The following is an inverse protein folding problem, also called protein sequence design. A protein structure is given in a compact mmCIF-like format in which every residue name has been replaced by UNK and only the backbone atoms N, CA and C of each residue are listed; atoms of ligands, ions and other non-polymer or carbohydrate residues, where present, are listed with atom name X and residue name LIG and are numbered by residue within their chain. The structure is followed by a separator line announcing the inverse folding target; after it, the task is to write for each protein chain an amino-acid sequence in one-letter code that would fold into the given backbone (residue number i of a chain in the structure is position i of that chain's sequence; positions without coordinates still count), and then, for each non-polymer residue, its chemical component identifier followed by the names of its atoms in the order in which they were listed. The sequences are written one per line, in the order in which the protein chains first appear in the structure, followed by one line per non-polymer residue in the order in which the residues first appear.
data_IF_970293018892
#
_entry.id   IF_970293018892
#
_cell.length_a   1.000
_cell.length_b   1.000
_cell.length_c   1.000
_cell.angle_alpha   90.00
_cell.angle_beta   90.00
_cell.angle_gamma   90.00
#
_symmetry.space_group_name_H-M   'P 1'
#
loop_
_entity.id
_entity.type
_entity.pdbx_description
1 polymer ?
#
# COMPACT_ATOMS: atom_id res chain seq x y z
N UNK A 1 5.87 -16.50 1.13
CA UNK A 1 6.48 -14.86 1.20
C UNK A 1 6.86 -14.77 -0.18
N UNK A 2 6.61 -15.39 -1.28
CA UNK A 2 6.83 -14.73 -2.84
C UNK A 2 5.61 -14.22 -3.00
N UNK A 3 4.29 -14.04 -2.75
CA UNK A 3 3.44 -13.42 -3.14
C UNK A 3 3.70 -11.83 -3.18
N UNK A 4 3.77 -11.40 -2.32
CA UNK A 4 4.06 -9.34 -1.80
C UNK A 4 5.09 -8.85 -3.05
N UNK A 5 5.95 -9.18 -3.19
CA UNK A 5 7.04 -8.41 -4.12
C UNK A 5 6.44 -8.24 -5.22
N UNK A 6 5.25 -9.41 -5.61
CA UNK A 6 5.49 -9.34 -6.93
C UNK A 6 4.01 -8.31 -6.89
N UNK A 7 2.91 -8.07 -5.72
CA UNK A 7 1.57 -7.49 -5.95
C UNK A 7 2.34 -6.47 -5.11
N UNK A 8 3.23 -6.02 -5.12
CA UNK A 8 4.01 -4.38 -4.45
C UNK A 8 4.25 -3.80 -5.56
N UNK A 9 4.81 -4.79 -7.02
CA UNK A 9 5.55 -4.53 -7.86
C UNK A 9 4.14 -4.22 -9.17
N UNK A 10 3.05 -4.85 -9.24
CA UNK A 10 2.01 -4.39 -9.75
C UNK A 10 1.68 -3.45 -9.50
N UNK A 11 1.10 -3.08 -8.56
CA UNK A 11 -0.12 -2.08 -7.57
C UNK A 11 1.42 -0.98 -8.15
N UNK A 12 2.55 -1.28 -8.10
CA UNK A 12 3.35 0.28 -8.53
C UNK A 12 3.14 0.47 -10.27
N UNK A 13 2.97 -0.40 -10.59
CA UNK A 13 3.31 -0.24 -11.98
C UNK A 13 1.55 0.64 -12.60
N UNK A 14 0.54 -0.08 -12.04
CA UNK A 14 -0.68 0.32 -12.15
C UNK A 14 -1.28 1.66 -11.77
N UNK A 15 -0.39 2.32 -10.39
CA UNK A 15 -0.12 3.52 -9.85
C UNK A 15 0.44 4.26 -10.79
N UNK A 16 1.23 3.76 -11.51
CA UNK A 16 2.29 5.05 -12.40
C UNK A 16 1.33 5.36 -13.69
N UNK A 17 1.11 4.25 -14.23
CA UNK A 17 0.03 4.54 -15.02
C UNK A 17 -0.98 5.47 -14.88
N UNK A 18 -2.03 5.16 -13.75
CA UNK A 18 -3.17 6.18 -13.05
C UNK A 18 -2.36 7.50 -12.95
N UNK A 19 -1.18 7.56 -12.11
CA UNK A 19 -0.70 8.93 -12.00
C UNK A 19 0.26 9.48 -12.57
N UNK A 20 0.41 9.06 -14.18
CA UNK A 20 1.51 9.80 -15.06
C UNK A 20 1.87 11.07 -15.68
N UNK A 21 0.84 11.74 -14.92
CA UNK A 21 0.75 13.10 -15.02
C UNK A 21 1.08 13.73 -14.07
N UNK A 22 1.62 13.40 -12.72
CA UNK A 22 1.83 13.86 -11.46
C UNK A 22 3.17 13.20 -10.57
N UNK A 23 4.27 13.69 -10.72
CA UNK A 23 5.45 13.78 -10.67
C UNK A 23 5.75 13.58 -8.93
N UNK A 24 4.93 14.58 -8.47
CA UNK A 24 5.01 14.32 -6.69
C UNK A 24 4.58 12.57 -6.21
N UNK A 25 3.59 11.81 -7.15
CA UNK A 25 2.78 10.83 -6.90
C UNK A 25 3.90 9.71 -6.96
N UNK A 26 4.30 10.00 -8.15
CA UNK A 26 5.42 9.24 -8.95
C UNK A 26 6.71 8.66 -8.03
N UNK A 27 7.00 10.07 -7.60
CA UNK A 27 7.89 9.53 -6.28
C UNK A 27 7.98 8.96 -5.35
N UNK A 28 6.45 9.03 -5.03
CA UNK A 28 6.02 8.59 -3.50
C UNK A 28 5.98 7.06 -3.58
N UNK A 29 5.39 6.99 -4.92
CA UNK A 29 5.36 5.03 -5.42
C UNK A 29 6.45 4.81 -5.39
N UNK A 30 7.74 5.39 -6.23
CA UNK A 30 9.07 5.06 -6.31
C UNK A 30 9.67 4.26 -5.08
N UNK A 31 9.12 5.22 -3.97
CA UNK A 31 9.53 5.16 -2.32
C UNK A 31 8.85 4.11 -1.96
N UNK A 32 7.46 4.00 -2.13
CA UNK A 32 6.62 3.00 -1.42
C UNK A 32 7.21 1.58 -1.94
N UNK A 33 7.55 1.48 -3.60
CA UNK A 33 8.44 -0.07 -4.31
C UNK A 33 9.45 -0.21 -3.37
N UNK A 34 10.57 0.67 -3.36
CA UNK A 34 11.93 0.53 -2.45
C UNK A 34 11.62 0.32 -1.27
N UNK A 35 10.96 0.96 -0.35
CA UNK A 35 10.92 1.12 1.33
C UNK A 35 9.76 0.35 1.81
N UNK A 36 9.20 -0.21 0.90
CA UNK A 36 7.71 -1.06 2.12
C UNK A 36 8.32 -2.30 2.62
N UNK A 37 8.07 -2.53 3.94
CA UNK A 37 8.41 -3.31 4.30
C UNK A 37 7.23 -4.11 5.52
N UNK A 38 6.45 -5.00 5.15
CA UNK A 38 5.07 -5.87 6.09
C UNK A 38 5.55 -5.62 7.20
N UNK A 39 6.39 -5.40 8.05
CA UNK A 39 6.74 -4.50 9.18
C UNK A 39 6.71 -3.11 9.71
N UNK A 40 6.32 -2.22 8.53
CA UNK A 40 6.57 -0.91 8.57
C UNK A 40 5.00 -0.40 8.21
N UNK A 41 4.03 -1.62 7.68
CA UNK A 41 2.61 -1.42 7.00
C UNK A 41 2.01 -0.37 7.53
N UNK A 42 1.61 -0.27 9.04
CA UNK A 42 1.22 0.64 9.74
C UNK A 42 2.00 1.71 9.23
N UNK A 43 3.19 2.20 9.51
CA UNK A 43 3.67 3.35 9.35
C UNK A 43 3.55 3.78 7.88
N UNK A 44 3.58 3.62 6.91
CA UNK A 44 3.38 3.94 5.89
C UNK A 44 1.75 4.20 5.77
N UNK A 45 0.51 3.36 6.50
CA UNK A 45 -0.76 3.83 6.54
C UNK A 45 -1.20 5.02 7.30
N UNK A 46 0.04 5.71 8.35
CA UNK A 46 -0.39 6.19 9.45
C UNK A 46 -0.21 7.48 8.98
N UNK A 47 1.50 7.59 8.40
CA UNK A 47 2.39 8.58 8.03
C UNK A 47 2.66 8.96 6.96
N UNK A 48 2.30 8.03 5.85
CA UNK A 48 2.35 8.33 4.19
C UNK A 48 0.80 8.74 4.17
N UNK A 49 0.78 10.19 3.64
CA UNK A 49 -0.70 10.32 3.19
C UNK A 49 -1.26 9.67 1.88
N UNK A 50 -0.52 9.17 1.09
CA UNK A 50 -0.66 8.47 -0.29
C UNK A 50 -1.11 7.06 0.09
N UNK A 51 -0.85 6.60 0.82
CA UNK A 51 -1.27 5.17 1.06
C UNK A 51 -2.53 5.03 1.62
N UNK A 52 -3.04 5.97 2.74
CA UNK A 52 -4.18 6.18 3.39
C UNK A 52 -4.86 7.08 2.46
N UNK A 53 -4.80 7.72 1.44
CA UNK A 53 -5.76 8.29 0.41
C UNK A 53 -6.03 7.13 -0.48
N UNK A 54 -5.17 6.80 -1.10
CA UNK A 54 -5.51 5.37 -2.22
C UNK A 54 -6.19 4.70 -1.48
N UNK A 55 -5.98 4.12 -0.72
CA UNK A 55 -7.23 2.98 0.07
C UNK A 55 -8.31 3.32 0.40
N UNK A 56 -8.58 4.79 0.82
CA UNK A 56 -9.83 5.56 0.99
C UNK A 56 -10.57 5.68 -0.38
N UNK A 57 -9.67 6.44 -1.59
CA UNK A 57 -10.29 6.26 -2.80
C UNK A 57 -10.94 5.06 -3.38
N UNK A 58 -9.71 3.93 -3.54
CA UNK A 58 -10.31 2.63 -4.10
C UNK A 58 -11.60 2.21 -2.87
N UNK A 59 -11.55 2.36 -1.80
CA UNK A 59 -13.04 1.86 -0.95
C UNK A 59 -13.94 2.62 -1.28
N UNK A 60 -13.94 4.23 -1.42
CA UNK A 60 -14.77 5.08 -1.92
C UNK A 60 -15.78 5.19 -3.28
N UNK A 61 -14.65 4.43 -4.21
CA UNK A 61 -14.88 4.57 -5.15
C UNK A 61 -15.13 2.93 -6.14
N UNK A 62 -14.92 1.59 -5.24
CA UNK A 62 -15.14 0.39 -5.13
C UNK A 62 -14.36 -0.01 -6.39
N UNK A 63 -13.15 0.43 -6.16
CA UNK A 63 -12.54 -0.12 -6.96
C UNK A 63 -11.65 -1.22 -6.68
N UNK A 64 -12.68 -2.34 -7.45
CA UNK A 64 -12.11 -3.77 -6.76
C UNK A 64 -11.00 -4.28 -7.38
N UNK A 65 -10.39 -4.09 -8.35
CA UNK A 65 -9.30 -4.25 -8.79
C UNK A 65 -7.89 -3.38 -7.46
N UNK A 66 -7.84 -2.32 -7.58
CA UNK A 66 -7.32 -1.78 -6.44
C UNK A 66 -6.98 -2.23 -5.18
N UNK A 67 -8.46 -2.34 -4.70
CA UNK A 67 -8.92 -2.73 -3.18
C UNK A 67 -7.93 -4.23 -3.00
N UNK A 68 -8.31 -5.36 -4.66
CA UNK A 68 -7.93 -6.50 -4.40
C UNK A 68 -6.02 -6.75 -4.34
N UNK A 69 -5.63 -5.69 -5.09
CA UNK A 69 -4.13 -5.43 -5.54
C UNK A 69 -3.53 -4.87 -4.03
N UNK A 70 -4.22 -4.21 -2.70
CA UNK A 70 -4.21 -3.15 -1.81
C UNK A 70 -4.35 -4.50 -0.42
N UNK A 71 -4.71 -6.31 -1.14
CA UNK A 71 -5.07 -6.91 -0.34
C UNK A 71 -3.98 -7.56 0.89
N UNK A 72 -2.74 -7.36 0.22
CA UNK A 72 -1.39 -7.76 0.91
C UNK A 72 -0.96 -6.85 2.34
N UNK A 73 -1.25 -5.87 1.66
CA UNK A 73 -0.64 -4.12 2.97
C UNK A 73 -1.95 -4.03 3.82
N UNK A 74 -3.63 -4.76 3.53
CA UNK A 74 -4.09 -4.55 4.47
C UNK A 74 -3.85 -6.01 5.45
N UNK A 75 -3.59 -7.13 4.60
CA UNK A 75 -3.42 -8.02 5.86
C UNK A 75 -1.98 -7.77 6.63
N UNK A 76 -0.97 -7.01 6.19
CA UNK A 76 0.24 -6.63 6.51
C UNK A 76 -0.32 -5.69 8.07
N UNK A 77 -1.34 -4.77 7.98
CA UNK A 77 -1.85 -4.06 8.98
C UNK A 77 -2.15 -4.87 9.72
N UNK A 78 -3.45 -5.67 9.33
CA UNK A 78 -3.67 -6.44 10.49
C UNK A 78 -2.95 -7.47 11.77
N UNK A 79 -1.79 -7.91 10.79
CA UNK A 79 -0.62 -8.95 11.36
C UNK A 79 0.09 -7.91 12.18
N UNK A 80 0.67 -6.41 11.83
CA UNK A 80 0.66 -5.80 12.64
C UNK A 80 0.63 -5.15 13.92
N UNK A 81 -1.01 -5.26 13.63
CA UNK A 81 -2.08 -4.53 14.85
C UNK A 81 -1.98 -5.54 15.67
N UNK A 82 -1.98 -7.28 15.03
CA UNK A 82 -2.04 -8.97 16.36
C UNK A 82 -0.62 -8.68 17.04
N UNK A 83 0.08 -8.14 16.52
CA UNK A 83 1.21 -8.98 17.35
C UNK A 83 1.54 -7.64 18.02
N UNK A 84 1.11 -5.78 17.90
CA UNK A 84 1.58 -5.04 18.58
C UNK A 84 0.44 -5.49 20.05
N UNK A 85 -1.03 -5.64 19.57
CA UNK A 85 -2.16 -6.28 20.77
C UNK A 85 -1.59 -7.41 21.62
N UNK A 86 -1.09 -8.57 20.95
CA UNK A 86 -0.26 -9.74 21.34
C UNK A 86 1.28 -8.98 22.52
N UNK A 87 1.51 -7.61 22.25
CA UNK A 87 2.52 -7.38 22.90
C UNK A 87 2.24 -6.17 24.23
N UNK A 88 1.02 -5.93 24.62
CA UNK A 88 0.28 -5.55 25.38
C UNK A 88 0.00 -6.53 26.31
#
# INVERSE_FOLDING_TARGET
MEYDEQSINKLAADLRHLYSNNSARLNIIDKFERDYCPQQAIRWYTRERFTYELLNQALRKLEADTIINMGFFLRDIHLQLQELHQQQ
#
